data_IF_621060416718
#
_entry.id   IF_621060416718
#
_cell.length_a   1.000
_cell.length_b   1.000
_cell.length_c   1.000
_cell.angle_alpha   90.00
_cell.angle_beta   90.00
_cell.angle_gamma   90.00
#
_symmetry.space_group_name_H-M   'P 1'
#
loop_
_entity.id
_entity.type
_entity.pdbx_description
1 polymer ?
#
# COMPACT_ATOMS: atom_id res chain seq x y z
N UNK A 1 7.04 -10.75 -3.56
CA UNK A 1 7.85 -10.42 -2.69
C UNK A 1 5.95 -11.11 -1.66
N UNK A 2 4.85 -10.11 -1.34
CA UNK A 2 4.14 -11.09 -0.04
C UNK A 2 3.60 -11.92 -0.32
N UNK A 3 3.08 -12.11 -1.86
CA UNK A 3 2.74 -13.89 -2.09
C UNK A 3 3.79 -14.78 -1.47
N UNK A 4 5.12 -14.61 -1.92
CA UNK A 4 6.03 -15.55 -1.20
C UNK A 4 6.13 -15.12 0.43
N UNK A 5 5.91 -14.30 1.25
CA UNK A 5 5.82 -14.68 2.62
C UNK A 5 4.53 -14.67 3.26
N UNK A 6 3.61 -15.10 2.46
CA UNK A 6 2.51 -15.61 2.73
C UNK A 6 2.16 -17.36 2.34
N UNK A 7 2.81 -17.43 1.36
CA UNK A 7 2.82 -18.98 0.93
C UNK A 7 3.86 -19.45 1.67
N UNK A 8 5.04 -19.26 2.08
CA UNK A 8 6.14 -19.40 2.32
C UNK A 8 6.28 -19.54 4.12
N UNK A 9 5.24 -18.66 4.53
CA UNK A 9 4.89 -18.60 6.51
C UNK A 9 3.70 -19.82 6.37
N UNK A 10 2.71 -19.53 5.41
CA UNK A 10 2.09 -20.63 5.62
C UNK A 10 2.52 -22.21 5.48
N UNK A 11 3.65 -22.15 4.57
CA UNK A 11 4.56 -23.76 4.41
C UNK A 11 5.35 -23.75 5.36
N UNK A 12 5.58 -22.83 6.49
CA UNK A 12 6.57 -23.17 7.88
C UNK A 12 5.99 -23.83 8.46
N UNK A 13 4.76 -23.11 8.90
CA UNK A 13 3.46 -23.43 9.93
C UNK A 13 3.17 -24.51 9.44
N UNK A 14 2.12 -24.71 8.80
CA UNK A 14 1.36 -25.72 8.37
C UNK A 14 2.27 -27.10 7.79
N UNK A 15 2.94 -27.10 6.76
CA UNK A 15 4.08 -28.10 6.18
C UNK A 15 4.97 -28.74 6.51
N UNK A 16 5.78 -28.00 7.87
CA UNK A 16 7.59 -28.49 8.17
C UNK A 16 6.77 -29.50 9.94
N UNK A 17 7.26 -30.26 9.75
CA UNK A 17 7.32 -31.31 11.15
C UNK A 17 8.67 -31.09 11.61
N UNK A 18 8.41 -29.97 12.68
CA UNK A 18 9.69 -29.63 13.56
C UNK A 18 10.17 -30.86 14.92
N UNK A 19 9.47 -31.81 14.65
CA UNK A 19 9.42 -32.70 16.25
C UNK A 19 10.39 -33.55 15.48
N UNK A 20 10.57 -33.65 13.91
CA UNK A 20 11.45 -34.62 13.10
C UNK A 20 12.71 -33.47 12.66
N UNK A 21 12.11 -32.97 12.53
CA UNK A 21 13.92 -31.28 12.17
C UNK A 21 14.77 -31.87 13.34
N UNK A 22 13.85 -31.30 14.63
CA UNK A 22 14.52 -31.22 15.64
C UNK A 22 15.35 -32.50 16.13
N UNK A 23 15.01 -33.32 15.83
CA UNK A 23 15.36 -34.66 16.38
C UNK A 23 14.68 -35.14 17.37
N UNK A 24 13.89 -34.35 18.08
CA UNK A 24 12.76 -35.08 19.00
C UNK A 24 11.97 -36.79 18.95
N UNK A 25 12.23 -36.83 17.72
CA UNK A 25 11.65 -38.48 17.35
C UNK A 25 12.47 -38.91 16.02
N UNK A 26 12.54 -40.21 16.61
CA UNK A 26 13.36 -40.84 15.40
C UNK A 26 12.56 -40.97 14.25
N UNK A 27 13.51 -41.22 12.97
CA UNK A 27 12.74 -41.76 11.81
C UNK A 27 11.91 -43.16 12.37
N UNK A 28 11.27 -43.36 11.73
CA UNK A 28 11.40 -44.83 11.55
C UNK A 28 11.36 -45.67 10.29
N UNK A 29 12.63 -45.08 10.38
CA UNK A 29 13.13 -45.72 8.93
C UNK A 29 13.74 -47.43 9.48
N UNK A 30 13.19 -48.46 10.12
CA UNK A 30 13.13 -49.15 10.63
C UNK A 30 13.36 -50.42 9.32
N UNK A 31 14.43 -50.09 8.32
CA UNK A 31 15.15 -51.45 7.78
C UNK A 31 15.81 -51.57 6.79
N UNK A 32 16.89 -50.74 7.34
CA UNK A 32 18.37 -51.20 6.94
C UNK A 32 18.98 -50.45 8.17
N UNK A 33 19.87 -51.94 8.48
CA UNK A 33 20.71 -51.93 9.96
C UNK A 33 21.84 -50.89 9.06
N UNK A 34 22.36 -50.20 10.12
CA UNK A 34 23.61 -49.50 10.51
C UNK A 34 23.16 -48.43 11.53
N UNK A 35 24.28 -48.54 12.33
CA UNK A 35 24.15 -48.07 14.13
C UNK A 35 24.86 -46.17 14.10
N UNK A 36 24.55 -45.38 12.91
CA UNK A 36 24.80 -44.00 12.63
C UNK A 36 23.55 -43.50 12.87
N UNK A 37 23.28 -42.28 13.83
CA UNK A 37 21.91 -41.46 13.71
C UNK A 37 21.39 -40.72 12.78
N UNK A 38 20.34 -41.56 11.86
CA UNK A 38 19.93 -41.24 10.89
C UNK A 38 20.26 -40.16 10.09
N UNK A 39 20.72 -39.45 9.23
CA UNK A 39 21.45 -38.28 9.35
C UNK A 39 19.67 -37.43 8.94
N UNK A 40 18.90 -36.71 9.24
CA UNK A 40 17.91 -36.32 8.82
C UNK A 40 18.02 -35.69 7.71
N UNK A 41 17.29 -35.24 6.60
CA UNK A 41 17.30 -34.85 5.17
C UNK A 41 16.23 -33.38 5.12
N UNK A 42 16.19 -32.65 4.63
CA UNK A 42 15.19 -31.73 4.80
C UNK A 42 14.24 -32.12 4.21
N UNK A 43 14.11 -32.66 3.29
CA UNK A 43 12.41 -33.87 2.52
C UNK A 43 12.02 -34.51 3.81
N UNK A 44 12.52 -35.12 4.71
CA UNK A 44 12.31 -35.66 5.57
C UNK A 44 11.43 -35.35 6.94
N UNK A 45 11.40 -33.93 6.67
CA UNK A 45 10.53 -32.63 7.75
C UNK A 45 9.82 -32.11 6.98
N UNK A 46 9.66 -32.66 5.82
CA UNK A 46 8.39 -31.74 4.98
C UNK A 46 7.31 -32.77 4.72
N UNK A 47 5.97 -32.53 5.39
CA UNK A 47 4.68 -33.39 5.19
C UNK A 47 4.18 -33.33 3.51
N UNK A 48 3.98 -34.32 3.15
CA UNK A 48 3.20 -35.01 1.80
C UNK A 48 1.89 -34.05 1.87
N UNK A 49 2.14 -33.84 0.45
CA UNK A 49 0.92 -32.66 0.05
C UNK A 49 -0.23 -33.28 0.77
N UNK A 50 -1.51 -34.21 0.75
CA UNK A 50 -2.20 -34.56 1.31
C UNK A 50 -2.60 -33.66 2.52
N UNK A 51 -0.88 -34.70 3.39
CA UNK A 51 -1.21 -34.05 4.73
C UNK A 51 -1.00 -32.78 5.05
N UNK A 52 0.16 -31.95 4.56
CA UNK A 52 -0.09 -30.36 4.76
C UNK A 52 -1.73 -29.85 4.75
N UNK A 53 -2.53 -30.48 3.38
CA UNK A 53 -3.14 -29.59 3.28
C UNK A 53 -4.61 -30.00 4.11
N UNK A 54 -4.85 -30.51 5.27
CA UNK A 54 -5.50 -31.25 5.75
C UNK A 54 -4.96 -30.33 6.97
N UNK A 55 -3.62 -30.67 7.33
CA UNK A 55 -2.91 -29.71 8.28
C UNK A 55 -3.35 -28.16 8.52
N UNK A 56 -3.26 -27.47 7.37
CA UNK A 56 -4.08 -26.38 6.52
C UNK A 56 -5.21 -25.39 7.19
N UNK A 57 -5.85 -27.03 6.88
CA UNK A 57 -7.46 -26.40 6.81
C UNK A 57 -8.16 -26.51 8.75
N UNK A 58 -7.06 -27.63 9.66
CA UNK A 58 -7.79 -27.51 10.97
C UNK A 58 -6.60 -26.72 11.40
N UNK A 59 -5.25 -26.34 11.46
CA UNK A 59 -4.73 -25.48 12.57
C UNK A 59 -4.57 -24.47 11.81
N UNK A 60 -4.81 -23.98 10.49
CA UNK A 60 -4.26 -22.34 9.53
C UNK A 60 -5.44 -21.88 8.93
N UNK A 61 -6.17 -21.65 10.10
CA UNK A 61 -7.99 -21.06 9.59
C UNK A 61 -7.77 -19.88 9.37
N UNK A 62 -6.50 -19.28 10.06
CA UNK A 62 -6.03 -18.03 10.48
C UNK A 62 -5.26 -17.09 9.23
N UNK A 63 -4.87 -17.68 7.80
CA UNK A 63 -4.43 -17.39 7.16
C UNK A 63 -5.29 -15.65 6.60
N UNK A 64 -5.50 -15.09 6.81
CA UNK A 64 -6.67 -14.25 5.65
C UNK A 64 -7.09 -14.44 4.36
N UNK A 65 -7.93 -14.87 3.86
CA UNK A 65 -8.03 -15.07 2.67
C UNK A 65 -7.37 -13.79 1.76
N UNK A 66 -6.76 -14.36 0.38
CA UNK A 66 -6.66 -13.46 -0.16
C UNK A 66 -7.53 -12.26 -0.89
N UNK A 67 -8.77 -12.17 -0.25
CA UNK A 67 -9.82 -11.08 -0.15
C UNK A 67 -8.94 -9.94 0.17
N UNK A 68 -8.37 -9.46 1.10
CA UNK A 68 -7.61 -7.70 1.02
C UNK A 68 -7.07 -7.83 -0.50
N UNK A 69 -6.20 -8.92 -0.96
CA UNK A 69 -5.28 -9.19 -2.64
C UNK A 69 -6.38 -8.94 -3.40
N UNK A 70 -7.26 -9.94 -3.36
CA UNK A 70 -8.35 -9.21 -4.44
C UNK A 70 -9.35 -7.89 -4.55
N UNK A 71 -9.21 -7.28 -3.46
CA UNK A 71 -9.70 -5.91 -2.99
C UNK A 71 -8.44 -4.70 -4.22
N UNK A 72 -7.14 -5.17 -3.64
CA UNK A 72 -6.18 -4.75 -4.10
C UNK A 72 -5.75 -4.57 -5.50
N UNK A 73 -5.68 -5.82 -5.93
CA UNK A 73 -5.39 -6.04 -7.26
C UNK A 73 -6.56 -5.51 -8.45
N UNK A 74 -8.20 -5.75 -7.60
CA UNK A 74 -9.54 -5.30 -8.59
C UNK A 74 -9.47 -3.48 -8.51
N UNK A 75 -8.88 -2.76 -7.62
CA UNK A 75 -8.70 -1.55 -7.97
C UNK A 75 -7.53 -0.86 -8.67
N UNK A 76 -6.77 -2.09 -8.36
CA UNK A 76 -5.38 -1.37 -9.23
C UNK A 76 -5.88 -1.94 -11.26
N UNK A 77 -6.43 -2.96 -11.05
CA UNK A 77 -7.41 -4.02 -12.14
C UNK A 77 -8.80 -2.63 -12.64
N UNK A 78 -8.97 -1.46 -12.59
CA UNK A 78 -9.85 -0.94 -12.89
C UNK A 78 -9.16 -0.29 -14.20
N UNK A 79 -9.54 -1.15 -15.43
CA UNK A 79 -8.83 -0.34 -16.95
C UNK A 79 -8.68 0.74 -17.01
N UNK A 80 -8.05 1.22 -17.69
CA UNK A 80 -8.05 2.42 -17.97
C UNK A 80 -8.45 2.51 -19.27
N UNK A 81 -10.35 2.67 -18.69
CA UNK A 81 -11.20 3.04 -19.52
C UNK A 81 -11.28 4.64 -20.39
N UNK A 82 -10.73 4.53 -21.97
CA UNK A 82 -11.06 6.10 -22.50
C UNK A 82 -9.84 6.72 -21.74
N UNK A 83 -8.80 6.04 -22.03
CA UNK A 83 -7.57 7.32 -22.34
C UNK A 83 -8.49 8.25 -23.37
N UNK A 84 -8.95 9.03 -23.37
CA UNK A 84 -9.19 10.64 -24.43
C UNK A 84 -8.35 10.29 -25.77
N UNK A 85 -8.47 10.37 -27.01
CA UNK A 85 -7.22 10.31 -27.92
C UNK A 85 -6.70 11.75 -27.96
N UNK A 86 -6.47 12.43 -26.95
CA UNK A 86 -5.09 13.37 -27.13
C UNK A 86 -4.49 12.68 -26.28
N UNK A 87 -4.50 11.65 -25.05
CA UNK A 87 -3.62 11.02 -24.55
C UNK A 87 -2.42 9.66 -25.40
N UNK A 88 -3.07 9.69 -26.33
CA UNK A 88 -2.34 8.74 -27.35
C UNK A 88 -0.91 9.11 -27.77
N UNK A 89 -1.32 11.09 -28.20
CA UNK A 89 0.20 11.77 -28.37
C UNK A 89 0.65 11.90 -27.31
N UNK A 90 0.10 12.05 -25.54
CA UNK A 90 0.74 12.00 -24.63
C UNK A 90 1.69 10.65 -24.76
N UNK A 91 0.95 10.18 -24.04
CA UNK A 91 1.49 8.19 -24.51
C UNK A 91 2.84 7.95 -25.12
N UNK A 92 2.61 8.39 -26.96
CA UNK A 92 4.01 8.27 -27.37
C UNK A 92 5.43 9.27 -27.02
N UNK A 93 4.96 10.09 -26.05
CA UNK A 93 6.19 11.11 -25.22
C UNK A 93 6.56 10.45 -24.43
N UNK A 94 6.09 9.19 -23.57
CA UNK A 94 6.73 8.06 -22.40
C UNK A 94 6.72 6.97 -23.02
N UNK A 95 6.51 6.50 -23.99
CA UNK A 95 7.21 5.33 -24.28
C UNK A 95 8.37 5.02 -24.71
N UNK A 96 9.25 6.16 -25.11
CA UNK A 96 10.76 5.98 -25.83
C UNK A 96 12.02 6.70 -24.86
N UNK A 97 11.62 7.12 -24.15
CA UNK A 97 12.57 7.57 -23.14
C UNK A 97 12.09 7.99 -21.29
N UNK A 98 11.14 7.47 -21.01
CA UNK A 98 10.91 8.03 -19.49
C UNK A 98 12.23 8.10 -18.78
N UNK A 99 12.29 6.93 -18.80
CA UNK A 99 14.12 6.56 -18.02
C UNK A 99 15.35 7.43 -18.32
N UNK A 100 15.52 8.05 -19.14
CA UNK A 100 16.57 8.99 -20.16
C UNK A 100 16.08 10.51 -19.82
N UNK A 101 14.79 10.75 -19.24
CA UNK A 101 14.63 12.95 -19.18
C UNK A 101 14.38 12.97 -17.31
N UNK A 102 15.06 14.15 -17.18
CA UNK A 102 15.10 14.74 -16.07
C UNK A 102 13.75 15.10 -15.82
N UNK A 103 13.12 15.41 -14.24
CA UNK A 103 11.93 15.42 -14.01
C UNK A 103 11.37 17.10 -15.16
N UNK A 104 12.66 18.05 -15.13
CA UNK A 104 12.29 19.11 -15.71
C UNK A 104 11.96 19.56 -17.14
N UNK A 105 12.70 18.19 -17.78
CA UNK A 105 12.16 17.98 -19.19
C UNK A 105 11.09 17.60 -19.18
N UNK A 106 10.52 16.57 -18.47
CA UNK A 106 9.32 16.17 -18.78
C UNK A 106 8.19 17.14 -18.19
N UNK A 107 8.49 17.97 -17.64
CA UNK A 107 7.99 18.61 -16.97
C UNK A 107 7.16 20.13 -17.92
N UNK A 108 8.17 20.84 -18.69
CA UNK A 108 8.48 21.64 -19.99
C UNK A 108 7.88 20.77 -21.23
N UNK A 109 8.15 19.26 -21.56
CA UNK A 109 7.42 19.22 -22.74
C UNK A 109 5.73 18.79 -22.14
N UNK A 110 5.20 18.85 -20.89
CA UNK A 110 4.02 18.60 -20.24
C UNK A 110 3.26 19.92 -20.65
N UNK A 111 3.97 21.03 -20.22
CA UNK A 111 3.42 22.41 -20.27
C UNK A 111 3.56 22.59 -22.03
N UNK A 112 4.35 22.18 -22.74
CA UNK A 112 4.20 22.00 -24.39
C UNK A 112 3.11 21.54 -25.17
N UNK A 113 2.64 20.03 -24.63
CA UNK A 113 1.64 19.32 -24.78
C UNK A 113 0.12 20.28 -25.02
N UNK A 114 0.10 20.74 -23.05
CA UNK A 114 -0.98 21.62 -22.88
C UNK A 114 -1.47 22.34 -23.85
N UNK A 115 -0.20 23.24 -24.68
CA UNK A 115 -0.91 23.94 -25.60
C UNK A 115 -1.11 23.68 -27.29
N UNK A 116 -0.70 22.77 -27.32
CA UNK A 116 -1.62 21.70 -28.58
C UNK A 116 -2.73 20.76 -28.36
N UNK A 117 -2.36 20.25 -27.12
CA UNK A 117 -4.14 19.61 -27.02
C UNK A 117 -4.13 20.01 -25.41
N UNK A 118 -5.91 20.56 -25.00
CA UNK A 118 -6.04 20.98 -23.99
C UNK A 118 -6.65 20.31 -23.00
N UNK A 119 -5.36 19.50 -21.82
CA UNK A 119 -5.49 18.71 -21.23
C UNK A 119 -6.04 19.13 -19.87
N UNK A 120 -5.87 20.33 -19.27
CA UNK A 120 -6.80 21.13 -18.95
C UNK A 120 -7.55 21.80 -19.36
N UNK A 121 -9.21 21.28 -19.16
CA UNK A 121 -10.30 22.09 -19.29
C UNK A 121 -10.23 23.94 -19.14
N UNK A 122 -9.95 24.08 -17.90
CA UNK A 122 -10.22 25.68 -17.92
C UNK A 122 -9.17 26.50 -18.09
N UNK A 123 -7.74 25.99 -18.30
CA UNK A 123 -6.65 26.94 -17.98
C UNK A 123 -6.01 26.61 -19.82
N UNK A 124 -6.06 27.72 -20.27
CA UNK A 124 -5.31 27.44 -21.74
C UNK A 124 -3.52 27.79 -21.71
N UNK A 125 -3.08 27.71 -20.36
CA UNK A 125 -1.75 27.44 -20.25
C UNK A 125 -1.50 27.33 -19.08
N UNK A 126 -0.66 26.19 -19.07
CA UNK A 126 -0.29 25.79 -17.71
C UNK A 126 0.83 25.90 -16.84
N UNK A 127 1.19 26.29 -15.89
CA UNK A 127 2.38 26.42 -14.97
C UNK A 127 2.79 25.79 -14.16
N UNK A 128 4.39 25.60 -14.25
CA UNK A 128 5.19 24.77 -13.22
C UNK A 128 4.42 24.55 -11.90
N UNK A 129 3.78 25.66 -11.35
CA UNK A 129 3.51 25.98 -10.28
C UNK A 129 1.96 25.14 -9.71
N UNK A 130 1.16 25.37 -11.03
CA UNK A 130 0.04 24.65 -11.16
C UNK A 130 0.42 22.76 -11.01
N UNK A 131 0.90 22.71 -12.06
CA UNK A 131 1.62 20.90 -11.35
C UNK A 131 2.20 20.29 -10.44
N UNK A 132 3.03 21.43 -9.98
CA UNK A 132 3.34 21.16 -8.62
C UNK A 132 1.82 20.88 -7.29
N UNK A 133 1.40 21.94 -7.34
CA UNK A 133 -0.16 22.22 -6.58
C UNK A 133 -0.88 20.60 -7.10
N UNK A 134 -0.93 20.18 -8.45
CA UNK A 134 -1.86 19.09 -8.47
C UNK A 134 -0.85 17.67 -7.95
N UNK A 135 0.12 17.81 -8.41
CA UNK A 135 1.07 16.17 -7.43
C UNK A 135 0.63 16.70 -5.61
N UNK A 136 1.02 17.07 -5.30
CA UNK A 136 1.47 17.66 -3.79
C UNK A 136 0.38 18.22 -3.12
N UNK A 137 -0.72 18.11 -3.84
CA UNK A 137 -1.69 18.61 -3.20
C UNK A 137 -1.51 18.15 -1.33
N UNK A 138 -1.89 16.98 -1.51
CA UNK A 138 -2.25 16.56 -0.05
C UNK A 138 -1.44 16.26 1.10
N UNK A 139 0.12 16.00 0.58
CA UNK A 139 1.18 16.03 1.12
C UNK A 139 1.81 17.36 1.52
N UNK A 140 1.22 18.82 0.73
CA UNK A 140 1.11 20.27 1.42
C UNK A 140 0.56 20.48 2.38
N UNK A 141 -0.85 19.75 2.52
CA UNK A 141 -1.42 19.43 3.19
C UNK A 141 -1.06 18.99 4.83
N UNK A 142 -0.22 17.55 4.68
CA UNK A 142 -0.17 17.29 5.83
C UNK A 142 1.12 18.24 6.11
N UNK A 143 2.19 18.00 5.60
CA UNK A 143 3.16 19.01 6.27
C UNK A 143 2.48 20.30 6.78
N UNK A 144 1.64 21.08 6.42
CA UNK A 144 0.87 21.98 7.20
C UNK A 144 0.55 21.70 8.03
N UNK A 145 -0.59 20.53 8.54
CA UNK A 145 -0.90 19.85 9.91
C UNK A 145 0.35 19.67 10.72
N UNK A 146 1.37 19.04 10.45
CA UNK A 146 2.82 18.96 11.51
C UNK A 146 2.75 19.84 11.95
N UNK A 147 3.05 20.61 10.99
CA UNK A 147 4.42 21.84 11.48
C UNK A 147 3.32 22.99 12.02
N UNK A 148 2.21 22.28 12.06
CA UNK A 148 0.76 23.83 12.95
C UNK A 148 0.73 22.93 14.22
N UNK A 149 1.04 21.74 14.47
CA UNK A 149 0.75 20.76 15.23
C UNK A 149 -0.70 20.64 15.75
N UNK A 150 -1.31 20.74 14.36
CA UNK A 150 -2.58 20.30 14.53
C UNK A 150 -3.60 18.50 14.76
N UNK A 151 -2.08 17.82 14.58
CA UNK A 151 -2.33 16.46 14.55
C UNK A 151 -1.75 15.76 16.12
N UNK A 152 -2.36 15.62 16.67
CA UNK A 152 -1.60 14.44 18.10
C UNK A 152 -0.50 13.73 17.96
N UNK A 153 0.50 14.23 17.52
CA UNK A 153 1.52 13.51 17.29
C UNK A 153 2.85 12.99 18.95
N UNK A 154 2.47 14.15 19.28
CA UNK A 154 3.54 13.96 20.52
C UNK A 154 2.94 13.69 21.83
N UNK A 155 3.82 12.57 22.71
CA UNK A 155 2.84 11.85 23.50
C UNK A 155 4.14 12.09 24.59
N UNK A 156 3.57 12.04 25.88
CA UNK A 156 3.94 12.25 26.90
C UNK A 156 4.46 11.36 28.22
N UNK A 157 5.15 10.21 27.66
CA UNK A 157 5.35 9.32 28.61
C UNK A 157 5.96 9.17 29.97
N UNK A 158 5.43 8.36 31.56
CA UNK A 158 6.14 8.26 32.57
C UNK A 158 7.22 8.62 32.77
N UNK A 159 8.25 7.53 31.50
CA UNK A 159 9.63 7.25 32.21
C UNK A 159 10.48 7.51 30.54
N UNK A 160 9.84 8.17 29.65
CA UNK A 160 10.52 7.98 28.28
C UNK A 160 10.53 9.89 27.64
N UNK A 161 9.65 9.85 28.41
CA UNK A 161 9.57 12.04 28.39
C UNK A 161 9.10 12.28 27.35
N UNK A 162 8.96 13.12 26.13
CA UNK A 162 8.25 13.23 24.89
C UNK A 162 8.91 12.80 23.44
N UNK A 163 7.28 11.86 23.56
CA UNK A 163 7.50 10.84 21.62
C UNK A 163 6.80 11.49 20.76
N UNK A 164 7.66 11.68 19.60
CA UNK A 164 6.85 11.63 18.36
C UNK A 164 6.55 9.80 17.81
N UNK A 165 5.44 9.83 17.33
CA UNK A 165 4.48 8.54 16.59
C UNK A 165 3.63 9.11 15.69
N UNK A 166 5.01 9.01 14.81
CA UNK A 166 3.61 8.84 13.03
C UNK A 166 4.24 8.37 12.05
N UNK A 167 3.81 6.95 12.91
CA UNK A 167 4.45 5.90 11.92
C UNK A 167 3.15 6.21 10.46
N UNK A 168 3.67 5.22 9.18
CA UNK A 168 3.14 4.90 8.13
C UNK A 168 1.42 5.02 7.77
N UNK A 169 1.38 3.56 9.02
CA UNK A 169 -0.08 3.60 9.23
C UNK A 169 -0.85 4.31 9.81
N UNK A 170 -0.06 5.14 10.57
CA UNK A 170 -1.25 6.13 10.78
C UNK A 170 -0.97 7.50 10.03
N UNK A 171 -0.28 7.45 9.51
CA UNK A 171 -0.38 8.59 8.32
C UNK A 171 -1.34 8.10 7.63
N UNK A 172 -1.56 6.59 6.72
CA UNK A 172 -2.24 6.33 6.11
C UNK A 172 -3.95 6.83 6.60
N UNK A 173 -4.19 6.00 7.68
CA UNK A 173 -5.43 6.23 8.54
C UNK A 173 -5.54 8.04 8.46
N UNK A 174 -4.83 8.92 8.90
CA UNK A 174 -5.10 10.14 8.90
C UNK A 174 -6.01 10.80 7.47
N UNK A 175 -4.52 10.22 6.25
CA UNK A 175 -4.97 10.81 4.95
C UNK A 175 -6.16 9.86 4.52
N UNK A 176 -6.92 8.68 4.71
CA UNK A 176 -8.14 8.40 4.47
C UNK A 176 -8.85 8.85 5.29
N UNK A 177 -9.08 9.47 6.60
CA UNK A 177 -9.90 9.98 7.12
C UNK A 177 -10.13 10.91 6.44
N UNK A 178 -9.06 12.09 6.17
CA UNK A 178 -9.14 13.50 6.09
C UNK A 178 -9.53 13.90 4.24
N UNK A 179 -8.97 13.15 3.45
CA UNK A 179 -8.31 13.09 2.34
C UNK A 179 -9.83 12.43 1.06
N UNK A 180 -9.49 10.71 1.75
CA UNK A 180 -9.83 9.72 0.56
C UNK A 180 -11.57 8.92 0.72
N UNK A 181 -11.39 9.27 2.22
CA UNK A 181 -12.85 8.00 2.26
C UNK A 181 -14.09 9.02 2.14
N UNK A 182 -14.83 7.92 2.17
CA UNK A 182 -16.56 8.27 2.52
C UNK A 182 -16.66 9.82 2.83
N UNK A 183 -16.44 9.65 4.15
CA UNK A 183 -16.35 11.17 4.98
C UNK A 183 -15.29 11.92 4.97
N UNK A 184 -14.60 11.90 3.87
CA UNK A 184 -13.71 12.82 3.95
C UNK A 184 -13.96 14.16 3.79
N UNK A 185 -13.38 15.37 3.95
CA UNK A 185 -13.38 16.61 3.38
C UNK A 185 -13.32 16.74 2.46
N UNK A 186 -12.69 16.39 1.90
CA UNK A 186 -12.40 16.19 0.09
C UNK A 186 -14.07 15.69 -0.74
N UNK A 187 -14.62 16.43 -1.15
CA UNK A 187 -16.06 16.14 -1.90
C UNK A 187 -15.24 14.69 -2.93
N UNK A 188 -14.29 15.82 -3.94
CA UNK A 188 -13.65 15.04 -4.96
C UNK A 188 -11.97 15.06 -4.91
N UNK A 189 -11.18 14.70 -5.46
CA UNK A 189 -9.82 14.87 -5.47
C UNK A 189 -8.93 16.25 -5.42
N UNK A 190 -9.82 17.11 -5.47
CA UNK A 190 -9.47 18.85 -5.75
C UNK A 190 -10.22 20.10 -5.54
N UNK A 191 -11.56 19.47 -4.40
CA UNK A 191 -12.62 20.33 -4.13
C UNK A 191 -12.60 19.84 -2.74
N UNK A 192 -12.61 20.77 -1.91
CA UNK A 192 -13.52 20.87 0.09
C UNK A 192 -14.87 20.81 -0.19
N UNK A 193 -15.56 20.00 0.36
CA UNK A 193 -16.97 20.29 0.50
C UNK A 193 -17.48 21.80 0.69
N UNK A 194 -18.29 22.54 0.36
CA UNK A 194 -18.82 23.60 0.70
C UNK A 194 -18.72 24.25 1.84
N UNK A 195 -19.66 22.95 2.69
CA UNK A 195 -19.65 23.40 4.27
C UNK A 195 -18.82 23.81 4.89
N UNK A 196 -17.33 22.94 4.42
CA UNK A 196 -16.38 23.44 5.40
C UNK A 196 -15.47 24.95 5.35
N UNK A 197 -16.29 25.35 3.94
CA UNK A 197 -15.53 26.85 3.50
C UNK A 197 -16.57 27.78 4.42
N UNK A 198 -17.60 27.50 5.20
CA UNK A 198 -18.41 28.12 5.91
C UNK A 198 -18.78 28.26 7.61
N UNK A 199 -17.78 29.58 7.74
CA UNK A 199 -17.61 29.40 9.15
C UNK A 199 -18.94 29.47 10.20
N UNK A 200 -20.15 29.31 10.04
CA UNK A 200 -20.94 28.91 10.66
C UNK A 200 -21.29 27.98 10.87
N UNK A 201 -20.70 26.54 10.16
CA UNK A 201 -20.66 25.45 10.05
C UNK A 201 -19.90 24.95 10.55
N UNK A 202 -19.23 25.10 11.56
CA UNK A 202 -18.05 24.63 12.35
C UNK A 202 -18.41 24.05 13.28
N UNK A 203 -18.89 24.12 14.30
CA UNK A 203 -19.20 23.64 15.22
C UNK A 203 -20.07 22.34 15.48
N UNK A 204 -21.06 22.18 13.90
CA UNK A 204 -21.68 21.28 13.43
C UNK A 204 -20.66 20.11 13.01
N UNK A 205 -19.88 20.50 11.98
CA UNK A 205 -18.86 19.89 11.77
C UNK A 205 -17.88 19.02 12.32
N UNK A 206 -17.60 19.77 13.16
CA UNK A 206 -16.38 19.40 14.08
C UNK A 206 -16.70 18.15 15.10
N UNK A 207 -18.45 18.31 15.24
CA UNK A 207 -18.94 17.02 16.01
C UNK A 207 -18.95 15.91 14.73
N UNK A 208 -19.27 16.45 13.61
CA UNK A 208 -19.05 14.49 13.08
C UNK A 208 -18.15 14.16 12.20
N UNK A 209 -16.99 14.93 12.53
CA UNK A 209 -15.57 14.20 12.46
C UNK A 209 -15.20 14.11 13.52
#
# INVERSE_FOLDING_TARGET
>A
QFLFVVTFTTFLLCCVDYDVLFANRPLNRSRAATPDPAKVSLPDAVLPAPQCAQRRMSRCRAVPRGSLWCRAVRCRAVPSRAVPRGADAAVSLWQEGVRSYSWQEVQARLMALQRRQQLCVHRRELTELDIHHRILRFQNYTVAMVNKALLPLRFRLPLLGTLVFLTRGLQYNLELLLFWGPAALFQNKWSLRPQCKRAGARRELARRL
#
